data_IF_360324519754
#
_entry.id   IF_360324519754
#
_cell.length_a   1.000
_cell.length_b   1.000
_cell.length_c   1.000
_cell.angle_alpha   90.00
_cell.angle_beta   90.00
_cell.angle_gamma   90.00
#
_symmetry.space_group_name_H-M   'P 1'
#
loop_
_entity.id
_entity.type
_entity.pdbx_description
1 polymer ?
#
# COMPACT_ATOMS: atom_id res chain seq x y z
N UNK A 1 6.48 -29.92 -2.31
CA UNK A 1 5.67 -28.74 -1.99
C UNK A 1 4.66 -28.94 -1.26
N UNK A 2 5.34 -29.09 0.11
CA UNK A 2 4.32 -28.58 1.40
C UNK A 2 4.49 -27.08 1.89
N UNK A 3 5.87 -26.76 2.10
CA UNK A 3 6.05 -25.38 2.61
C UNK A 3 4.84 -24.09 1.84
N UNK A 4 4.45 -24.68 0.82
CA UNK A 4 3.50 -23.25 0.13
C UNK A 4 2.11 -23.74 0.78
N UNK A 5 1.90 -24.92 0.85
CA UNK A 5 0.41 -24.86 0.83
C UNK A 5 0.00 -24.65 2.59
N UNK A 6 1.20 -24.79 3.69
CA UNK A 6 1.00 -24.76 5.04
C UNK A 6 1.05 -22.76 5.53
N UNK A 7 2.14 -22.00 4.47
CA UNK A 7 1.90 -20.83 4.13
C UNK A 7 0.41 -20.20 4.10
N UNK A 8 0.30 -20.86 2.66
CA UNK A 8 -1.43 -20.75 1.92
C UNK A 8 -2.44 -20.97 3.25
N UNK A 9 -2.57 -22.11 4.27
CA UNK A 9 -3.14 -22.33 5.07
C UNK A 9 -3.26 -21.04 6.05
N UNK A 10 -2.12 -20.99 6.56
CA UNK A 10 -2.73 -20.14 7.40
C UNK A 10 -2.70 -18.61 7.20
N UNK A 11 -2.26 -18.16 6.17
CA UNK A 11 -3.01 -17.16 5.51
C UNK A 11 -4.84 -17.35 5.60
N UNK A 12 -4.80 -18.76 4.79
CA UNK A 12 -6.20 -18.78 4.69
C UNK A 12 -7.04 -18.43 6.17
N UNK A 13 -6.79 -19.19 7.20
CA UNK A 13 -7.34 -19.09 8.32
C UNK A 13 -7.33 -17.51 8.82
N UNK A 14 -6.21 -17.12 8.77
CA UNK A 14 -5.81 -15.53 8.70
C UNK A 14 -7.21 -14.15 8.28
N UNK A 15 -7.41 -14.79 6.99
CA UNK A 15 -8.47 -13.87 5.78
C UNK A 15 -10.27 -14.47 6.19
N UNK A 16 -10.29 -15.63 6.80
CA UNK A 16 -11.87 -16.08 7.05
C UNK A 16 -12.69 -14.88 7.84
N UNK A 17 -12.24 -14.01 8.38
CA UNK A 17 -12.17 -12.89 9.29
C UNK A 17 -13.14 -11.87 8.47
N UNK A 18 -14.31 -11.05 8.19
CA UNK A 18 -15.24 -10.54 7.41
C UNK A 18 -14.43 -8.78 7.14
N UNK A 19 -14.19 -8.45 8.41
CA UNK A 19 -12.94 -7.35 8.49
C UNK A 19 -11.95 -7.28 7.41
N UNK A 20 -11.23 -8.62 7.53
CA UNK A 20 -9.96 -8.43 6.79
C UNK A 20 -10.23 -8.30 5.50
N UNK A 21 -11.22 -9.06 4.61
CA UNK A 21 -11.50 -8.67 3.64
C UNK A 21 -11.75 -7.52 3.10
N UNK A 22 -12.95 -7.01 3.39
CA UNK A 22 -13.05 -5.87 3.56
C UNK A 22 -11.99 -5.36 3.69
N UNK A 23 -11.21 -5.21 4.28
CA UNK A 23 -9.72 -4.23 4.58
C UNK A 23 -8.61 -4.48 3.60
N UNK A 24 -8.27 -5.55 2.94
CA UNK A 24 -7.55 -5.94 2.10
C UNK A 24 -8.48 -5.43 0.51
N UNK A 25 -9.83 -5.42 0.67
CA UNK A 25 -10.23 -4.50 -1.24
C UNK A 25 -9.64 -3.47 -0.37
N UNK A 26 -10.17 -2.67 0.80
CA UNK A 26 -10.18 -1.17 0.81
C UNK A 26 -8.31 -1.08 0.10
N UNK A 27 -7.38 -1.47 0.96
CA UNK A 27 -6.08 -1.48 0.69
C UNK A 27 -5.67 -1.84 -0.78
N UNK A 28 -6.27 -2.12 -1.36
CA UNK A 28 -6.28 -2.99 -3.31
C UNK A 28 -6.62 -1.86 -3.84
N UNK A 29 -8.03 -1.01 -3.77
CA UNK A 29 -8.40 -0.20 -4.08
C UNK A 29 -7.37 1.27 -4.13
N UNK A 30 -6.72 1.38 -3.26
CA UNK A 30 -5.95 2.67 -2.31
C UNK A 30 -4.43 2.24 -3.36
N UNK A 31 -4.37 0.89 -3.35
CA UNK A 31 -3.04 0.96 -4.46
C UNK A 31 -3.11 0.66 -6.09
N UNK A 32 -4.32 0.19 -6.57
CA UNK A 32 -4.66 0.40 -7.82
C UNK A 32 -5.51 2.23 -8.49
N UNK A 33 -5.83 3.02 -7.30
CA UNK A 33 -5.96 4.41 -7.12
C UNK A 33 -4.81 4.92 -8.13
N UNK A 34 -4.98 5.24 -9.24
CA UNK A 34 -4.61 6.01 -10.12
C UNK A 34 -5.15 7.23 -10.64
N UNK A 35 -5.05 8.29 -10.87
CA UNK A 35 -5.49 10.07 -11.34
C UNK A 35 -5.88 9.54 -12.85
N UNK A 36 -6.93 8.94 -13.31
CA UNK A 36 -6.50 8.70 -14.76
C UNK A 36 -6.90 9.71 -15.54
N UNK A 37 -7.64 11.22 -15.36
CA UNK A 37 -7.39 12.28 -15.92
C UNK A 37 -7.08 13.30 -14.53
N UNK A 38 -6.60 14.47 -15.52
CA UNK A 38 -6.48 15.76 -14.68
C UNK A 38 -7.51 16.67 -14.13
N UNK A 39 -8.54 16.20 -14.95
CA UNK A 39 -9.74 17.17 -14.67
C UNK A 39 -10.76 17.01 -13.23
N UNK A 40 -9.79 15.64 -12.98
CA UNK A 40 -10.51 14.73 -11.57
C UNK A 40 -9.83 14.90 -10.43
N UNK A 41 -8.81 15.60 -10.18
CA UNK A 41 -8.29 16.02 -8.97
C UNK A 41 -8.76 16.26 -7.84
N UNK A 42 -9.95 16.75 -7.75
CA UNK A 42 -11.21 17.18 -6.68
C UNK A 42 -11.68 15.61 -6.22
N UNK A 43 -11.91 14.77 -7.47
CA UNK A 43 -12.67 13.98 -7.03
C UNK A 43 -11.77 12.38 -6.93
N UNK A 44 -10.51 12.86 -6.99
CA UNK A 44 -9.48 11.12 -6.59
C UNK A 44 -9.32 11.83 -5.41
N UNK A 45 -9.06 12.99 -4.88
CA UNK A 45 -8.18 13.92 -3.60
C UNK A 45 -9.70 13.05 -2.52
N UNK A 46 -11.31 13.48 -2.98
CA UNK A 46 -11.88 12.72 -2.14
C UNK A 46 -11.87 11.06 -2.26
N UNK A 47 -12.18 10.61 -3.23
CA UNK A 47 -11.66 8.75 -3.22
C UNK A 47 -10.78 8.61 -2.37
N UNK A 48 -9.26 9.34 -2.12
CA UNK A 48 -8.30 8.86 -1.63
C UNK A 48 -8.45 9.33 0.07
N UNK A 49 -9.31 10.12 0.59
CA UNK A 49 -10.28 10.74 1.71
C UNK A 49 -10.80 9.57 2.05
N UNK A 50 -12.34 9.15 1.02
CA UNK A 50 -12.42 8.11 1.45
C UNK A 50 -12.10 6.91 1.76
N UNK A 51 -11.24 6.35 1.32
CA UNK A 51 -10.71 4.78 1.17
C UNK A 51 -9.40 5.06 2.63
N UNK A 52 -9.13 6.60 3.11
CA UNK A 52 -8.43 6.23 4.16
C UNK A 52 -9.48 6.16 5.52
N UNK A 53 -10.62 7.00 5.40
CA UNK A 53 -11.26 6.98 6.26
C UNK A 53 -12.20 5.50 6.44
N UNK A 54 -12.34 4.83 5.80
CA UNK A 54 -12.79 3.30 5.42
C UNK A 54 -11.60 2.58 6.25
N UNK A 55 -10.24 2.76 5.57
CA UNK A 55 -9.41 1.59 6.49
C UNK A 55 -9.21 2.01 8.39
N UNK A 56 -9.38 3.27 8.34
CA UNK A 56 -9.72 3.88 9.90
C UNK A 56 -11.16 3.17 10.56
N UNK A 57 -12.19 3.38 9.77
CA UNK A 57 -13.23 2.23 10.27
C UNK A 57 -13.18 0.60 10.47
N UNK A 58 -12.05 0.41 9.78
CA UNK A 58 -11.17 -1.38 9.51
C UNK A 58 -10.05 -1.37 10.92
N UNK A 59 -10.06 -0.55 11.62
CA UNK A 59 -8.88 -0.46 12.54
C UNK A 59 -7.50 -0.24 12.13
N UNK A 60 -7.19 0.24 10.68
CA UNK A 60 -6.07 0.40 10.35
C UNK A 60 -6.05 2.35 10.32
N UNK A 61 -5.58 2.87 11.64
CA UNK A 61 -5.22 4.12 11.74
C UNK A 61 -3.69 4.17 10.76
N UNK A 62 -3.73 5.11 9.71
CA UNK A 62 -2.79 5.84 8.90
C UNK A 62 -2.28 6.56 9.55
N UNK A 63 -0.68 6.58 9.96
CA UNK A 63 -0.03 7.77 10.24
C UNK A 63 -0.31 9.22 9.63
N UNK A 64 -0.91 10.46 9.95
CA UNK A 64 -0.92 11.52 9.45
C UNK A 64 -0.55 11.80 8.52
N UNK A 65 1.01 11.66 8.54
CA UNK A 65 2.16 11.73 7.59
C UNK A 65 2.03 10.90 6.40
N UNK A 66 1.65 9.25 6.53
CA UNK A 66 1.32 8.22 5.56
C UNK A 66 0.08 9.19 4.98
N UNK A 67 -1.00 9.46 5.43
CA UNK A 67 -2.34 10.33 4.89
C UNK A 67 -2.01 11.24 3.96
N UNK A 68 -1.21 12.09 4.36
CA UNK A 68 -0.93 13.64 3.95
C UNK A 68 -0.22 12.71 2.24
N UNK A 69 0.98 11.71 2.79
CA UNK A 69 1.97 11.49 1.04
C UNK A 69 1.07 10.69 0.24
N UNK A 70 -0.01 9.57 0.59
CA UNK A 70 -0.68 9.23 -0.20
C UNK A 70 -1.53 9.87 -1.16
N UNK A 71 -1.77 11.24 -0.57
CA UNK A 71 -3.00 12.63 -1.32
C UNK A 71 -1.99 12.89 -2.03
N UNK A 72 -1.15 13.11 -1.79
CA UNK A 72 -0.01 13.43 -2.85
C UNK A 72 0.82 12.41 -3.96
N UNK A 73 0.25 11.55 -4.11
CA UNK A 73 0.65 10.40 -5.18
C UNK A 73 0.11 10.79 -6.48
N UNK A 74 -1.01 12.11 -6.69
CA UNK A 74 -1.31 12.87 -7.56
C UNK A 74 -0.72 13.29 -8.43
N UNK A 75 0.17 12.61 -9.76
CA UNK A 75 1.12 12.67 -10.36
C UNK A 75 1.12 14.44 -10.89
N UNK A 76 -0.24 15.41 -11.08
CA UNK A 76 -0.04 16.11 -11.54
C UNK A 76 0.14 17.44 -11.36
N UNK A 77 -0.20 17.56 -9.79
CA UNK A 77 0.53 18.53 -9.03
C UNK A 77 1.33 18.10 -7.41
N UNK A 78 1.49 16.95 -7.71
CA UNK A 78 2.65 16.51 -6.92
C UNK A 78 3.68 17.07 -6.98
N UNK A 79 4.67 18.12 -8.32
CA UNK A 79 5.81 18.48 -8.51
C UNK A 79 5.62 19.91 -7.89
N UNK A 80 3.99 20.51 -7.61
CA UNK A 80 4.38 21.94 -7.39
C UNK A 80 3.88 22.17 -6.08
N UNK A 81 3.14 20.56 -5.03
CA UNK A 81 2.92 20.62 -3.43
C UNK A 81 4.37 19.91 -3.13
N UNK A 82 5.14 19.20 -4.16
CA UNK A 82 6.15 18.78 -3.25
C UNK A 82 6.78 19.48 -2.94
N UNK A 83 7.21 20.80 -3.95
CA UNK A 83 8.01 21.76 -4.10
C UNK A 83 7.80 22.80 -3.26
N UNK A 84 6.43 22.82 -2.72
CA UNK A 84 6.11 24.23 -1.41
C UNK A 84 6.61 23.30 -0.57
N UNK A 85 5.64 22.28 0.13
CA UNK A 85 6.58 21.53 0.71
C UNK A 85 7.46 20.89 1.55
N UNK A 86 8.61 21.12 0.28
CA UNK A 86 10.42 21.40 0.43
C UNK A 86 10.24 22.80 0.93
N UNK A 87 9.80 24.05 0.50
CA UNK A 87 10.14 24.96 1.26
C UNK A 87 9.85 25.10 2.41
N UNK A 88 8.58 24.81 3.30
CA UNK A 88 7.99 25.04 4.51
C UNK A 88 8.80 23.78 5.01
N UNK A 89 9.14 22.89 5.15
CA UNK A 89 9.38 21.69 6.01
C UNK A 89 11.15 21.46 5.53
N UNK A 90 11.97 21.82 4.87
CA UNK A 90 12.88 20.95 4.45
C UNK A 90 12.86 19.54 3.07
N UNK A 91 13.85 19.98 2.32
CA UNK A 91 14.15 19.27 1.10
C UNK A 91 14.60 17.57 0.81
N UNK A 92 14.64 17.53 1.78
CA UNK A 92 15.42 16.00 2.28
C UNK A 92 14.37 14.85 2.53
N UNK A 93 13.60 15.34 4.29
CA UNK A 93 12.80 14.31 4.79
C UNK A 93 11.76 14.35 4.08
N UNK A 94 11.04 15.18 3.67
CA UNK A 94 9.40 14.58 2.97
C UNK A 94 9.86 14.46 1.68
N UNK A 95 10.83 14.57 0.64
CA UNK A 95 11.38 13.92 -0.67
C UNK A 95 11.95 12.34 -0.63
N UNK A 96 12.11 12.35 0.41
CA UNK A 96 12.48 10.74 0.40
C UNK A 96 11.51 9.90 1.17
N UNK A 97 10.40 10.70 2.23
CA UNK A 97 8.93 9.63 2.59
C UNK A 97 8.27 9.54 1.25
N UNK A 98 8.13 10.57 0.78
CA UNK A 98 7.22 10.54 -0.39
C UNK A 98 7.49 9.60 -1.61
N UNK A 99 8.94 9.77 -1.76
CA UNK A 99 9.76 8.64 -2.58
C UNK A 99 9.52 7.12 -2.62
N UNK A 100 9.87 7.09 -1.04
CA UNK A 100 9.29 5.45 -0.21
C UNK A 100 8.12 5.20 -0.23
N UNK A 101 6.85 6.11 0.04
CA UNK A 101 5.69 6.12 0.16
C UNK A 101 5.20 5.39 -1.70
N UNK A 102 5.46 6.07 -2.81
CA UNK A 102 5.87 5.82 -3.89
C UNK A 102 5.90 5.03 -4.08
N UNK A 103 6.94 4.27 -3.76
CA UNK A 103 8.20 2.63 -4.57
C UNK A 103 7.29 1.85 -3.85
N UNK A 104 6.82 1.87 -2.76
CA UNK A 104 5.75 0.79 -1.79
C UNK A 104 4.30 0.46 -2.87
N UNK A 105 4.25 1.68 -3.40
CA UNK A 105 2.39 1.43 -3.62
C UNK A 105 2.56 0.78 -4.85
N UNK A 106 4.02 1.08 -5.59
CA UNK A 106 4.24 1.01 -7.20
C UNK A 106 4.99 -0.69 -7.18
N UNK A 107 5.35 -0.87 -6.01
CA UNK A 107 6.19 -2.10 -6.16
C UNK A 107 4.85 -3.30 -6.64
N UNK A 108 6.04 -4.15 -7.76
CA UNK A 108 5.36 -5.69 -8.03
C UNK A 108 6.16 -6.26 -8.72
N UNK A 109 5.60 -7.37 -8.18
CA UNK A 109 6.62 -8.79 -8.10
C UNK A 109 6.53 -8.83 -10.00
N UNK A 110 7.74 -9.11 -10.40
CA UNK A 110 7.40 -9.05 -11.89
C UNK A 110 7.69 -11.05 -11.86
N UNK A 111 7.12 -11.53 -12.92
CA UNK A 111 7.08 -12.80 -12.97
C UNK A 111 8.49 -14.03 -13.09
N UNK A 112 9.90 -13.41 -13.61
CA UNK A 112 10.97 -13.66 -13.16
C UNK A 112 11.63 -13.49 -12.24
N UNK A 113 11.02 -12.65 -10.99
CA UNK A 113 12.16 -12.60 -9.88
C UNK A 113 11.26 -13.53 -8.76
N UNK A 114 12.56 -13.77 -7.78
CA UNK A 114 11.99 -14.84 -6.96
C UNK A 114 11.19 -14.04 -5.76
N UNK A 115 9.93 -14.97 -5.45
CA UNK A 115 9.09 -14.06 -4.16
C UNK A 115 10.01 -13.94 -3.24
N UNK A 116 11.10 -14.52 -2.80
CA UNK A 116 12.06 -14.11 -1.28
C UNK A 116 12.75 -12.70 -2.05
N UNK A 117 13.35 -12.55 -2.93
CA UNK A 117 14.45 -11.16 -3.15
C UNK A 117 13.00 -10.13 -3.39
N UNK A 118 11.90 -10.12 -3.88
CA UNK A 118 10.69 -9.66 -3.97
C UNK A 118 9.94 -9.23 -2.34
N UNK A 119 10.29 -9.93 -1.40
CA UNK A 119 9.91 -9.58 -0.52
C UNK A 119 10.80 -9.10 0.75
N UNK A 120 11.69 -9.50 0.29
CA UNK A 120 13.23 -8.87 1.30
C UNK A 120 13.38 -7.06 0.82
N UNK A 121 12.38 -6.84 -0.30
CA UNK A 121 12.71 -5.18 -1.17
C UNK A 121 11.99 -4.94 -0.75
N UNK A 122 10.26 -5.29 -0.24
CA UNK A 122 9.09 -4.33 0.12
C UNK A 122 9.65 -4.57 1.92
N UNK A 123 10.18 -5.54 2.21
CA UNK A 123 10.59 -5.68 3.88
C UNK A 123 11.73 -4.51 4.43
N UNK A 124 12.05 -4.02 3.24
CA UNK A 124 12.96 -3.25 3.14
C UNK A 124 12.50 -1.66 2.95
N UNK A 125 12.14 -1.58 2.18
CA UNK A 125 10.67 -0.54 2.10
C UNK A 125 9.92 0.14 2.81
N UNK A 126 9.53 -1.17 3.38
CA UNK A 126 8.74 -0.87 4.78
C UNK A 126 9.31 -0.52 6.39
N UNK A 127 10.79 -0.70 6.59
CA UNK A 127 11.78 -0.78 7.30
C UNK A 127 12.35 0.82 7.04
N UNK A 128 12.82 1.34 5.53
CA UNK A 128 12.95 2.56 5.92
C UNK A 128 11.99 3.82 5.89
N UNK A 129 10.83 3.23 5.56
CA UNK A 129 9.48 4.06 6.07
C UNK A 129 9.46 4.54 7.64
N UNK A 130 10.04 3.13 8.49
CA UNK A 130 10.17 3.39 9.98
C UNK A 130 11.24 4.05 10.43
N UNK A 131 12.11 4.32 9.74
CA UNK A 131 13.21 5.32 9.85
C UNK A 131 12.84 6.49 9.15
N UNK A 132 12.31 6.78 8.70
CA UNK A 132 11.37 7.83 8.25
C UNK A 132 10.25 8.60 9.16
N UNK A 133 10.15 7.76 10.24
CA UNK A 133 9.07 8.21 11.35
C UNK A 133 7.12 7.98 10.67
N UNK A 134 7.13 7.01 9.60
CA UNK A 134 6.11 6.18 9.17
C UNK A 134 6.05 5.22 9.58
N UNK A 135 6.02 5.00 10.72
CA UNK A 135 5.45 3.28 11.15
C UNK A 135 4.07 2.71 10.59
N UNK A 136 4.29 1.77 9.52
CA UNK A 136 2.83 1.01 9.37
C UNK A 136 2.10 0.13 10.13
N UNK A 137 0.71 -0.16 10.36
CA UNK A 137 0.26 -1.02 11.00
C UNK A 137 1.01 -2.47 10.37
N UNK A 138 1.07 -3.55 11.55
CA UNK A 138 1.50 -4.91 10.78
C UNK A 138 0.69 -5.09 9.57
N UNK A 139 -0.44 -5.46 9.99
CA UNK A 139 -2.31 -5.79 9.30
C UNK A 139 -1.64 -4.99 7.64
N UNK A 140 -1.47 -3.68 7.63
CA UNK A 140 -1.19 -2.57 6.27
C UNK A 140 -0.17 -3.52 6.01
N UNK A 141 0.70 -3.49 6.50
CA UNK A 141 2.08 -4.06 6.38
C UNK A 141 2.58 -5.56 5.34
N UNK A 142 1.39 -6.58 5.71
CA UNK A 142 1.00 -7.73 5.24
C UNK A 142 0.32 -7.88 3.79
N UNK A 143 -0.75 -6.75 3.96
CA UNK A 143 -2.20 -7.01 2.88
C UNK A 143 -0.93 -6.14 1.54
N UNK A 144 -0.27 -5.15 1.77
CA UNK A 144 0.52 -4.17 1.11
C UNK A 144 2.18 -5.56 0.25
N UNK A 145 2.42 -5.90 0.79
CA UNK A 145 3.36 -7.45 0.56
C UNK A 145 2.25 -8.44 -0.54
N UNK A 146 1.09 -8.91 0.31
CA UNK A 146 0.55 -9.50 -0.65
C UNK A 146 -0.21 -8.82 -1.91
N UNK A 147 -0.40 -7.71 -1.80
CA UNK A 147 -0.92 -6.89 -2.82
C UNK A 147 -0.07 -6.96 -4.06
N UNK A 148 1.14 -7.02 -3.76
CA UNK A 148 2.34 -6.61 -4.64
C UNK A 148 2.89 -7.72 -5.49
N UNK A 149 2.03 -8.98 -4.58
CA UNK A 149 2.32 -10.51 -5.68
C UNK A 149 1.32 -10.25 -6.68
N UNK A 150 1.77 -11.48 -7.92
CA UNK A 150 0.68 -11.72 -8.86
C UNK A 150 -0.45 -12.43 -8.62
N UNK A 151 -0.98 -12.25 -9.32
CA UNK A 151 -2.54 -13.07 -9.14
C UNK A 151 -2.23 -14.48 -8.79
N UNK A 152 -1.54 -14.95 -9.22
CA UNK A 152 -1.39 -16.34 -9.32
C UNK A 152 -1.15 -17.07 -7.90
N UNK A 153 -0.35 -16.08 -7.13
CA UNK A 153 -0.14 -16.42 -5.79
C UNK A 153 -1.53 -16.16 -4.92
N UNK A 154 -2.87 -15.14 -5.30
CA UNK A 154 -3.43 -14.75 -4.62
C UNK A 154 -4.82 -15.80 -5.04
N UNK A 155 -4.94 -16.41 -6.07
CA UNK A 155 -5.24 -17.62 -6.85
C UNK A 155 -5.89 -18.32 -5.82
N UNK A 156 -5.16 -19.24 -5.36
CA UNK A 156 -5.87 -20.12 -4.00
C UNK A 156 -6.41 -19.50 -2.80
N UNK A 157 -6.13 -18.02 -2.62
CA UNK A 157 -6.77 -17.44 -1.69
C UNK A 157 -8.15 -16.88 -1.19
N UNK A 158 -8.51 -16.86 -2.41
CA UNK A 158 -10.17 -16.16 -2.84
C UNK A 158 -11.02 -17.19 -3.39
N UNK A 159 -10.38 -18.93 -3.91
CA UNK A 159 -11.43 -19.62 -4.41
C UNK A 159 -11.94 -20.57 -3.17
N UNK A 160 -12.92 -20.12 -2.55
CA UNK A 160 -13.50 -21.33 -1.97
C UNK A 160 -14.69 -22.30 -2.92
N UNK A 161 -14.51 -23.06 -2.35
CA UNK A 161 -15.27 -24.01 -3.53
C UNK A 161 -15.43 -24.74 -4.52
N UNK A 162 -15.19 -25.80 -4.63
CA UNK A 162 -15.77 -26.67 -5.72
C UNK A 162 -17.10 -27.31 -5.00
#
# INVERSE_FOLDING_TARGET
MKYAADILHHLKELYEENSRHERFTAVKELMTSHMRDATLFREHGFRMIGLIEKLSGLDIALPHELSVDLLLLSPKYAADILHHLKELYGENSRHERFTAVKELMMSRMRDATLFREHGFRMIGLIEKLSGLDIALPHELSVDLLLLSLPTAFLTPLWSTST
#
